data_IF_036643211873
#
_entry.id   IF_036643211873
#
_cell.length_a   1.000
_cell.length_b   1.000
_cell.length_c   1.000
_cell.angle_alpha   90.00
_cell.angle_beta   90.00
_cell.angle_gamma   90.00
#
_symmetry.space_group_name_H-M   'P 1'
#
loop_
_entity.id
_entity.type
_entity.pdbx_description
1 polymer ?
#
# COMPACT_ATOMS: atom_id res chain seq x y z
N UNK A 1 -21.43 4.42 -8.53
CA UNK A 1 -20.46 4.15 -9.31
C UNK A 1 -20.06 2.96 -8.46
N UNK A 2 -18.49 3.29 -7.12
CA UNK A 2 -18.00 2.69 -6.31
C UNK A 2 -18.75 1.60 -5.70
N UNK A 3 -20.43 2.08 -4.81
CA UNK A 3 -21.13 1.07 -4.10
C UNK A 3 -21.32 0.02 -4.96
N UNK A 4 -21.62 0.15 -6.33
CA UNK A 4 -22.59 -0.60 -7.43
C UNK A 4 -21.18 -2.15 -8.05
N UNK A 5 -19.57 -1.39 -7.34
CA UNK A 5 -18.41 -2.35 -7.73
C UNK A 5 -18.35 -3.08 -6.26
N UNK A 6 -18.61 -2.43 -5.36
CA UNK A 6 -18.70 -3.53 -4.25
C UNK A 6 -19.64 -4.24 -3.67
N UNK A 7 -21.07 -3.91 -4.43
CA UNK A 7 -21.81 -4.62 -4.39
C UNK A 7 -21.71 -5.96 -5.18
N UNK A 8 -21.55 -5.27 -6.54
CA UNK A 8 -20.97 -6.78 -7.54
C UNK A 8 -19.51 -7.58 -6.83
N UNK A 9 -18.91 -6.73 -6.44
CA UNK A 9 -18.07 -7.73 -6.03
C UNK A 9 -18.37 -8.85 -4.18
N UNK A 10 -18.94 -8.08 -3.92
CA UNK A 10 -20.31 -8.98 -2.36
C UNK A 10 -21.34 -10.14 -3.50
N UNK A 11 -21.85 -9.75 -4.15
CA UNK A 11 -22.87 -10.00 -5.63
C UNK A 11 -21.97 -11.54 -6.14
N UNK A 12 -20.63 -11.02 -6.46
CA UNK A 12 -19.96 -12.25 -7.37
C UNK A 12 -19.60 -13.32 -6.24
N UNK A 13 -19.26 -13.12 -4.81
CA UNK A 13 -19.01 -14.00 -4.05
C UNK A 13 -20.46 -14.84 -3.85
N UNK A 14 -21.82 -14.40 -3.97
CA UNK A 14 -22.62 -15.67 -3.63
C UNK A 14 -22.88 -16.43 -4.78
N UNK A 15 -22.55 -15.79 -6.04
CA UNK A 15 -23.12 -17.21 -7.32
C UNK A 15 -21.97 -17.95 -7.57
N UNK A 16 -20.48 -17.96 -7.03
CA UNK A 16 -19.93 -18.96 -7.14
C UNK A 16 -19.67 -20.31 -6.48
N UNK A 17 -20.80 -20.49 -5.48
CA UNK A 17 -20.84 -21.31 -4.99
C UNK A 17 -21.38 -23.11 -5.80
N UNK A 18 -21.94 -23.00 -6.96
CA UNK A 18 -22.50 -23.58 -7.58
C UNK A 18 -21.45 -24.81 -8.76
N UNK A 19 -20.46 -24.13 -9.02
CA UNK A 19 -19.29 -24.58 -10.03
C UNK A 19 -18.23 -25.32 -9.38
N UNK A 20 -18.46 -26.20 -8.65
CA UNK A 20 -17.20 -26.96 -7.75
C UNK A 20 -17.30 -28.50 -7.75
N UNK A 21 -16.42 -28.62 -9.60
CA UNK A 21 -15.73 -29.83 -8.82
C UNK A 21 -14.83 -30.17 -10.20
N UNK A 22 -13.40 -30.71 -9.54
CA UNK A 22 -12.49 -30.72 -10.62
C UNK A 22 -11.65 -29.35 -10.79
N UNK A 23 -12.15 -28.36 -11.22
CA UNK A 23 -10.98 -27.15 -11.87
C UNK A 23 -10.13 -26.68 -10.77
N UNK A 24 -10.80 -26.85 -9.47
CA UNK A 24 -10.93 -25.77 -8.57
C UNK A 24 -9.29 -25.17 -7.90
N UNK A 25 -8.41 -25.62 -8.52
CA UNK A 25 -7.00 -25.23 -7.60
C UNK A 25 -6.41 -24.01 -9.08
N UNK A 26 -6.63 -24.44 -10.32
CA UNK A 26 -6.36 -23.94 -11.26
C UNK A 26 -7.31 -22.19 -11.90
N UNK A 27 -8.46 -22.40 -11.69
CA UNK A 27 -9.71 -21.95 -11.59
C UNK A 27 -9.73 -20.53 -10.04
N UNK A 28 -9.24 -20.85 -9.13
CA UNK A 28 -9.19 -20.47 -8.17
C UNK A 28 -7.87 -18.96 -8.07
N UNK A 29 -6.92 -19.12 -8.57
CA UNK A 29 -5.51 -18.36 -8.79
C UNK A 29 -6.05 -17.50 -9.93
N UNK A 30 -6.80 -18.20 -11.28
CA UNK A 30 -7.46 -17.38 -12.21
C UNK A 30 -8.12 -16.50 -11.46
N UNK A 31 -9.45 -16.93 -10.84
CA UNK A 31 -10.23 -16.09 -10.15
C UNK A 31 -9.50 -14.80 -9.23
N UNK A 32 -8.96 -15.30 -8.98
CA UNK A 32 -8.02 -13.76 -7.99
C UNK A 32 -7.13 -12.40 -8.99
N UNK A 33 -6.57 -13.16 -10.05
CA UNK A 33 -6.08 -12.60 -10.71
C UNK A 33 -7.13 -11.61 -11.77
N UNK A 34 -8.36 -12.46 -12.28
CA UNK A 34 -8.78 -11.71 -12.46
C UNK A 34 -9.90 -10.54 -11.65
N UNK A 35 -10.41 -10.62 -10.35
CA UNK A 35 -10.75 -9.63 -9.43
C UNK A 35 -9.48 -8.89 -9.49
N UNK A 36 -8.26 -8.64 -9.78
CA UNK A 36 -7.43 -8.28 -9.82
C UNK A 36 -7.61 -7.12 -11.05
N UNK A 37 -7.65 -7.26 -12.36
CA UNK A 37 -8.33 -7.31 -14.06
C UNK A 37 -8.84 -6.17 -13.58
N UNK A 38 -10.45 -6.86 -12.98
CA UNK A 38 -11.53 -6.06 -13.22
C UNK A 38 -11.46 -4.49 -12.05
N UNK A 39 -10.29 -4.61 -11.16
CA UNK A 39 -10.22 -3.69 -10.19
C UNK A 39 -8.93 -2.69 -10.91
N UNK A 40 -8.04 -3.05 -11.88
CA UNK A 40 -7.01 -2.07 -12.35
C UNK A 40 -8.25 -1.31 -13.62
N UNK A 41 -9.26 -1.88 -14.05
CA UNK A 41 -9.81 -1.80 -15.33
C UNK A 41 -10.71 -0.57 -14.77
N UNK A 42 -11.40 -0.85 -13.31
CA UNK A 42 -12.45 0.32 -12.80
C UNK A 42 -11.78 1.08 -12.43
N UNK A 43 -10.14 1.45 -12.12
CA UNK A 43 -9.51 1.80 -11.49
C UNK A 43 -9.09 3.06 -12.86
N UNK A 44 -8.30 2.53 -14.02
CA UNK A 44 -8.35 3.29 -14.93
C UNK A 44 -9.83 3.94 -15.87
N UNK A 45 -10.47 3.40 -15.98
CA UNK A 45 -11.67 3.72 -16.22
C UNK A 45 -12.15 5.17 -15.02
N UNK A 46 -12.30 5.37 -13.91
CA UNK A 46 -12.69 5.99 -13.30
C UNK A 46 -11.58 7.51 -13.40
N UNK A 47 -10.06 7.03 -13.44
CA UNK A 47 -9.04 8.38 -13.71
C UNK A 47 -9.34 8.64 -14.76
N UNK A 48 -9.70 8.07 -16.02
CA UNK A 48 -10.45 8.63 -17.48
C UNK A 48 -11.45 9.50 -16.98
N UNK A 49 -12.02 8.98 -16.30
CA UNK A 49 -13.83 10.12 -16.14
C UNK A 49 -13.03 11.12 -15.26
N UNK A 50 -12.27 10.64 -14.12
CA UNK A 50 -11.92 12.24 -13.74
C UNK A 50 -11.37 13.10 -14.58
N UNK A 51 -10.71 12.82 -15.98
CA UNK A 51 -9.94 13.61 -16.95
C UNK A 51 -11.32 14.04 -17.76
N UNK A 52 -11.62 13.51 -18.25
CA UNK A 52 -12.33 13.66 -19.51
C UNK A 52 -13.84 13.40 -18.98
N UNK A 53 -14.43 13.58 -18.59
CA UNK A 53 -15.85 13.78 -18.11
C UNK A 53 -16.64 14.74 -17.72
N UNK A 54 -15.58 15.42 -17.64
CA UNK A 54 -16.08 17.44 -17.45
C UNK A 54 -16.84 17.65 -18.52
N UNK A 55 -16.80 17.59 -19.81
CA UNK A 55 -17.18 18.57 -21.60
C UNK A 55 -18.73 16.93 -21.27
N UNK A 56 -18.75 15.88 -20.98
CA UNK A 56 -19.28 15.05 -21.27
C UNK A 56 -20.61 15.29 -19.53
N UNK A 57 -20.56 15.78 -18.80
CA UNK A 57 -20.96 15.99 -17.36
C UNK A 57 -22.22 17.20 -18.17
N UNK A 58 -21.23 17.85 -18.31
CA UNK A 58 -21.96 19.63 -18.59
C UNK A 58 -23.07 19.35 -19.68
N UNK A 59 -23.36 18.68 -20.11
CA UNK A 59 -24.21 18.19 -21.51
C UNK A 59 -25.46 17.52 -21.25
N UNK A 60 -25.37 16.90 -19.68
CA UNK A 60 -26.43 16.23 -19.28
C UNK A 60 -27.43 17.39 -18.52
N UNK A 61 -28.59 17.55 -19.44
CA UNK A 61 -28.96 18.34 -19.07
C UNK A 61 -29.84 18.64 -17.11
N UNK A 62 -29.95 17.45 -16.90
CA UNK A 62 -29.94 17.82 -14.85
C UNK A 62 -28.70 17.90 -14.23
N UNK A 63 -27.89 17.60 -14.66
CA UNK A 63 -26.59 18.42 -13.65
C UNK A 63 -26.51 19.66 -13.19
N UNK A 64 -26.51 20.18 -14.04
CA UNK A 64 -26.29 21.83 -13.97
C UNK A 64 -27.66 22.46 -13.56
N UNK A 65 -29.28 22.37 -14.14
CA UNK A 65 -30.16 23.01 -13.82
C UNK A 65 -31.21 21.50 -13.40
N UNK A 66 -31.95 22.12 -12.27
CA UNK A 66 -33.14 21.25 -12.16
C UNK A 66 -34.40 22.48 -12.40
N UNK A 67 -35.35 21.44 -13.31
CA UNK A 67 -36.35 22.02 -14.09
C UNK A 67 -36.97 22.28 -13.43
N UNK A 68 -37.27 21.26 -11.72
CA UNK A 68 -37.98 21.09 -11.06
C UNK A 68 -37.04 21.29 -9.41
N UNK A 69 -36.82 21.65 -8.49
CA UNK A 69 -36.05 21.76 -7.50
C UNK A 69 -36.32 20.03 -6.77
N UNK A 70 -35.51 19.24 -6.40
CA UNK A 70 -35.92 18.10 -5.66
C UNK A 70 -36.65 18.72 -3.95
N UNK A 71 -37.31 17.60 -3.81
CA UNK A 71 -37.78 17.85 -2.34
C UNK A 71 -36.37 17.63 -1.17
N UNK A 72 -37.21 18.54 -0.23
CA UNK A 72 -36.09 18.27 1.09
C UNK A 72 -35.37 17.30 1.55
N UNK A 73 -36.05 16.09 1.42
CA UNK A 73 -35.36 14.67 1.76
C UNK A 73 -34.64 14.31 0.68
N UNK A 74 -34.71 14.50 -0.80
CA UNK A 74 -33.18 14.27 -1.76
C UNK A 74 -31.74 14.97 -0.85
N UNK A 75 -32.51 16.25 -0.60
CA UNK A 75 -31.35 16.83 -0.43
C UNK A 75 -30.85 16.45 1.07
N UNK A 76 -31.49 16.16 1.99
CA UNK A 76 -31.67 14.92 3.29
C UNK A 76 -30.60 14.03 2.89
N UNK A 77 -30.97 12.86 2.37
CA UNK A 77 -30.24 12.04 1.78
C UNK A 77 -29.51 11.98 1.21
N UNK A 78 -28.53 12.89 0.47
CA UNK A 78 -28.18 13.36 -0.58
C UNK A 78 -26.71 14.02 0.96
N UNK A 79 -26.53 14.50 2.08
CA UNK A 79 -25.87 15.33 2.97
C UNK A 79 -25.42 13.95 3.80
N UNK A 80 -26.57 12.88 4.15
CA UNK A 80 -26.28 11.84 4.56
C UNK A 80 -24.85 11.03 4.01
N UNK A 81 -25.38 10.76 2.66
CA UNK A 81 -24.45 9.91 1.92
C UNK A 81 -23.17 10.25 1.65
N UNK A 82 -23.08 11.64 1.47
CA UNK A 82 -21.70 12.47 1.25
C UNK A 82 -20.97 11.96 2.51
N UNK A 83 -21.67 12.80 3.75
CA UNK A 83 -20.67 12.64 5.21
C UNK A 83 -20.61 11.02 5.37
N UNK A 84 -21.41 10.34 5.38
CA UNK A 84 -21.35 8.89 5.56
C UNK A 84 -19.79 8.16 4.25
N UNK A 85 -20.22 8.44 3.37
CA UNK A 85 -18.99 7.28 2.15
C UNK A 85 -18.15 8.22 2.29
N UNK A 86 -17.68 9.78 2.91
CA UNK A 86 -16.49 10.65 3.09
C UNK A 86 -15.87 9.96 4.55
N UNK A 87 -16.52 9.66 5.52
CA UNK A 87 -15.88 9.31 6.69
C UNK A 87 -15.57 7.91 6.69
N UNK A 88 -16.18 7.32 5.95
CA UNK A 88 -15.77 5.70 5.45
C UNK A 88 -14.84 5.35 4.83
N UNK A 89 -14.42 6.08 3.88
CA UNK A 89 -13.60 5.96 2.88
C UNK A 89 -12.61 6.32 3.40
N UNK A 90 -12.79 7.75 4.05
CA UNK A 90 -11.16 8.40 4.74
C UNK A 90 -10.61 7.06 6.39
N UNK A 91 -11.78 6.57 6.82
CA UNK A 91 -11.08 5.62 7.64
C UNK A 91 -10.67 4.54 7.09
N UNK A 92 -11.11 4.02 6.27
CA UNK A 92 -11.00 2.64 4.74
C UNK A 92 -9.54 2.62 4.38
N UNK A 93 -9.63 4.07 3.93
CA UNK A 93 -8.25 4.12 3.12
C UNK A 93 -6.64 4.23 4.22
N UNK A 94 -7.23 4.61 5.53
CA UNK A 94 -6.12 4.97 6.71
C UNK A 94 -5.56 3.24 6.93
N UNK A 95 -6.64 2.58 6.83
CA UNK A 95 -6.06 1.03 7.14
C UNK A 95 -5.67 0.68 5.88
N UNK A 96 -6.00 0.91 4.76
CA UNK A 96 -5.51 0.69 3.06
C UNK A 96 -3.95 0.98 3.33
N UNK A 97 -3.72 2.41 3.77
CA UNK A 97 -1.80 2.68 3.73
C UNK A 97 -1.25 1.72 4.74
N UNK A 98 -1.80 1.69 6.10
CA UNK A 98 -1.41 0.13 6.78
C UNK A 98 -1.41 -1.08 6.02
N UNK A 99 -2.13 -1.86 5.20
CA UNK A 99 -1.97 -3.11 4.76
C UNK A 99 -0.64 -2.53 3.84
N UNK A 100 -1.23 -1.79 2.79
CA UNK A 100 0.29 -1.37 1.90
C UNK A 100 1.63 -1.90 3.04
N UNK A 101 1.32 -0.52 3.13
CA UNK A 101 2.76 -1.49 4.64
C UNK A 101 3.40 -2.57 4.50
N UNK A 102 2.38 -2.83 5.45
CA UNK A 102 2.71 -4.43 6.10
C UNK A 102 2.94 -5.08 4.36
N UNK A 103 2.36 -4.79 3.21
CA UNK A 103 2.51 -5.63 2.08
C UNK A 103 4.09 -5.40 1.68
N UNK A 104 4.39 -4.04 1.50
CA UNK A 104 6.11 -3.90 1.28
C UNK A 104 6.93 -4.31 2.48
N UNK A 105 6.57 -4.35 3.15
CA UNK A 105 7.59 -4.93 4.81
C UNK A 105 7.66 -6.48 3.82
N UNK A 106 6.48 -6.64 3.81
CA UNK A 106 6.90 -8.87 3.51
C UNK A 106 7.06 -8.72 2.15
N UNK A 107 6.93 -8.18 1.30
CA UNK A 107 7.92 -8.02 -0.26
C UNK A 107 9.19 -8.15 0.17
N UNK A 108 9.71 -7.19 0.85
CA UNK A 108 10.97 -7.01 1.17
C UNK A 108 11.87 -7.87 1.85
N UNK A 109 11.05 -8.41 2.82
CA UNK A 109 12.15 -9.66 3.49
C UNK A 109 11.49 -10.82 2.71
N UNK A 110 10.38 -10.91 2.30
CA UNK A 110 10.72 -12.20 1.19
C UNK A 110 11.71 -12.01 -0.15
N UNK A 111 11.60 -10.97 -0.58
CA UNK A 111 12.92 -10.92 -1.91
C UNK A 111 14.34 -11.07 -0.91
N UNK A 112 14.65 -10.35 0.32
CA UNK A 112 15.79 -10.60 1.06
C UNK A 112 16.36 -12.15 0.94
N UNK A 113 15.02 -12.91 1.68
CA UNK A 113 15.40 -14.50 1.80
C UNK A 113 15.22 -15.41 0.73
N UNK A 114 15.08 -14.86 -0.37
CA UNK A 114 14.84 -15.72 -1.77
C UNK A 114 16.42 -15.39 -2.35
N UNK A 115 16.65 -14.47 -2.11
CA UNK A 115 18.49 -14.05 -2.20
C UNK A 115 19.61 -14.24 -1.69
N UNK A 116 18.96 -14.57 0.06
CA UNK A 116 20.36 -15.36 0.91
C UNK A 116 20.26 -16.86 1.08
N UNK A 117 18.67 -16.97 0.41
CA UNK A 117 18.69 -18.68 0.88
C UNK A 117 19.47 -19.61 -0.55
N UNK A 118 19.88 -18.68 -1.58
CA UNK A 118 20.45 -19.22 -2.41
C UNK A 118 21.90 -19.98 -2.44
N UNK A 119 22.81 -18.66 -1.56
CA UNK A 119 24.20 -18.82 -1.08
C UNK A 119 24.80 -18.72 -1.82
N UNK A 120 24.69 -18.21 -3.26
CA UNK A 120 25.95 -18.11 -4.03
C UNK A 120 26.21 -16.60 -3.95
N UNK A 121 27.81 -16.38 -4.52
CA UNK A 121 28.64 -15.09 -4.66
C UNK A 121 27.67 -14.04 -5.24
N UNK A 122 26.86 -14.41 -6.41
CA UNK A 122 26.53 -13.22 -6.99
C UNK A 122 25.21 -12.82 -6.65
N UNK A 123 24.31 -13.10 -5.85
CA UNK A 123 23.51 -12.78 -4.87
C UNK A 123 24.19 -11.99 -3.91
N UNK A 124 24.60 -12.26 -3.46
CA UNK A 124 25.31 -11.53 -2.19
C UNK A 124 26.00 -9.96 -2.53
N UNK A 125 26.74 -10.56 -3.70
CA UNK A 125 26.89 -9.26 -4.70
C UNK A 125 25.84 -8.44 -5.03
N UNK A 126 24.94 -9.11 -5.37
CA UNK A 126 23.44 -8.35 -6.01
C UNK A 126 23.22 -7.84 -4.31
N UNK A 127 22.72 -8.32 -3.62
CA UNK A 127 22.21 -7.85 -2.40
C UNK A 127 22.84 -6.62 -1.71
N UNK A 128 24.12 -6.38 -1.55
CA UNK A 128 24.86 -5.22 -1.42
C UNK A 128 24.89 -4.59 -2.61
N UNK A 129 25.02 -4.32 -4.12
CA UNK A 129 24.31 -3.27 -5.11
C UNK A 129 23.75 -2.96 -4.91
N UNK A 130 22.36 -3.96 -4.45
CA UNK A 130 21.14 -3.25 -3.88
C UNK A 130 21.25 -2.51 -3.20
N UNK A 131 21.35 -2.61 -1.79
CA UNK A 131 21.61 -1.73 -0.62
C UNK A 131 22.30 -0.90 -0.78
N UNK A 132 23.59 -0.47 -1.40
CA UNK A 132 24.15 0.74 -1.38
C UNK A 132 23.62 1.88 -2.51
N UNK A 133 22.98 1.12 -3.58
CA UNK A 133 22.30 2.26 -4.24
C UNK A 133 21.27 2.63 -3.75
N UNK A 134 20.23 1.83 -2.96
CA UNK A 134 18.93 1.97 -2.52
C UNK A 134 19.59 3.54 -1.16
N UNK A 135 20.64 3.43 -0.64
CA UNK A 135 21.03 4.22 0.76
C UNK A 135 21.60 5.75 -0.01
N UNK A 136 22.49 5.66 -1.30
CA UNK A 136 22.96 6.42 -1.89
C UNK A 136 21.71 7.19 -2.38
N UNK A 137 20.60 6.35 -3.18
CA UNK A 137 19.60 7.30 -3.59
C UNK A 137 18.77 7.77 -2.44
N UNK A 138 18.75 7.46 -1.16
CA UNK A 138 18.23 7.74 -0.19
C UNK A 138 18.81 9.42 0.66
N UNK A 139 19.93 9.24 0.84
CA UNK A 139 20.61 10.56 0.88
C UNK A 139 20.63 11.37 -0.13
N UNK A 140 21.21 11.12 -1.52
CA UNK A 140 20.62 12.52 -2.41
C UNK A 140 19.82 12.91 -3.00
N UNK A 141 18.47 11.74 -2.64
CA UNK A 141 16.87 12.37 -2.91
C UNK A 141 16.72 13.24 -1.89
N UNK A 142 17.31 12.96 -0.23
CA UNK A 142 16.54 14.07 0.95
C UNK A 142 17.60 15.16 0.82
N UNK A 143 18.99 15.02 -0.28
CA UNK A 143 19.48 16.48 -0.50
C UNK A 143 18.99 17.44 -1.36
N UNK A 144 18.23 17.08 -2.50
CA UNK A 144 17.32 17.42 -3.60
C UNK A 144 16.16 17.89 -2.48
N UNK A 145 15.54 17.57 -1.22
CA UNK A 145 14.16 17.76 -0.75
C UNK A 145 14.67 18.99 -0.23
N UNK A 146 15.94 18.99 0.61
CA UNK A 146 16.71 20.57 0.92
C UNK A 146 16.43 21.80 0.27
N UNK A 147 16.96 21.05 -1.07
CA UNK A 147 16.94 22.35 -2.23
C UNK A 147 15.41 23.00 -2.48
N UNK A 148 14.33 21.55 -2.90
CA UNK A 148 13.31 22.46 -3.17
C UNK A 148 12.32 22.90 -2.33
N UNK A 149 12.54 22.11 -0.51
CA UNK A 149 11.73 22.17 0.74
C UNK A 149 12.15 23.35 1.85
N UNK A 150 13.17 23.87 1.48
CA UNK A 150 14.00 24.95 2.41
C UNK A 150 14.44 26.14 1.67
N UNK A 151 13.98 27.11 0.95
CA UNK A 151 14.28 28.35 0.16
C UNK A 151 14.78 28.91 1.24
N UNK A 152 15.80 29.43 0.72
CA UNK A 152 16.74 30.63 1.59
C UNK A 152 15.61 31.98 1.99
N UNK A 153 15.89 32.78 3.11
CA UNK A 153 14.90 33.64 3.52
C UNK A 153 13.52 33.32 4.32
N UNK A 154 13.17 32.02 4.15
CA UNK A 154 12.14 31.75 5.04
C UNK A 154 12.48 30.58 6.27
N UNK A 155 11.56 30.95 7.77
CA UNK A 155 11.93 30.06 8.38
C UNK A 155 10.99 28.57 7.76
N UNK A 156 11.96 27.64 7.29
CA UNK A 156 10.80 26.30 7.13
C UNK A 156 11.30 24.93 7.83
N UNK A 157 11.24 25.65 9.18
CA UNK A 157 11.67 24.62 10.48
C UNK A 157 11.10 23.31 10.15
N UNK A 158 9.59 23.10 10.31
CA UNK A 158 8.90 22.15 9.69
C UNK A 158 9.47 21.19 8.22
N UNK A 159 9.48 21.60 7.66
CA UNK A 159 10.24 20.49 6.15
C UNK A 159 11.66 20.09 6.73
N UNK A 160 11.87 21.00 7.16
CA UNK A 160 13.27 20.55 7.97
C UNK A 160 13.70 19.79 8.75
N UNK A 161 12.53 19.79 9.48
CA UNK A 161 11.75 18.65 10.91
C UNK A 161 11.91 17.55 9.93
N UNK A 162 10.91 17.12 9.12
CA UNK A 162 9.85 16.22 8.35
C UNK A 162 11.73 15.58 7.77
N UNK A 163 12.30 16.54 6.86
CA UNK A 163 13.49 15.54 6.27
C UNK A 163 14.58 15.08 7.15
N UNK A 164 15.22 15.78 8.06
CA UNK A 164 15.90 15.40 9.07
C UNK A 164 15.25 14.00 10.02
N UNK A 165 14.37 14.16 10.50
CA UNK A 165 13.40 12.95 11.02
C UNK A 165 13.90 11.69 9.82
N UNK A 166 13.44 11.48 8.56
CA UNK A 166 13.46 10.77 7.54
C UNK A 166 14.75 10.07 7.78
N UNK A 167 16.08 11.30 7.35
CA UNK A 167 17.37 10.99 8.02
C UNK A 167 17.89 9.76 8.66
N UNK A 168 17.19 10.16 10.04
CA UNK A 168 17.78 9.81 11.37
C UNK A 168 17.04 8.73 11.48
N UNK A 169 15.81 8.45 10.84
CA UNK A 169 15.26 6.79 10.62
C UNK A 169 16.26 5.57 9.89
N UNK A 170 16.44 6.49 8.67
CA UNK A 170 17.06 5.73 7.87
C UNK A 170 18.34 4.98 8.13
N UNK A 171 19.22 6.10 9.16
CA UNK A 171 20.49 5.39 9.82
C UNK A 171 20.22 4.79 10.79
N UNK A 172 19.04 4.91 11.73
CA UNK A 172 18.19 3.63 13.12
C UNK A 172 18.40 2.77 12.09
N UNK A 173 17.58 2.45 11.01
CA UNK A 173 17.28 1.54 10.46
C UNK A 173 18.95 -0.04 9.91
N UNK A 174 19.72 0.86 9.66
CA UNK A 174 20.71 0.40 9.10
C UNK A 174 21.71 0.07 10.64
N UNK A 175 21.43 0.71 11.51
CA UNK A 175 22.21 0.35 12.72
C UNK A 175 21.52 -0.88 13.55
N UNK A 176 19.90 -0.77 13.32
CA UNK A 176 19.17 -2.00 14.45
C UNK A 176 19.48 -3.29 13.17
N UNK A 177 19.61 -2.71 12.01
CA UNK A 177 19.78 -4.29 11.25
C UNK A 177 21.42 -5.05 10.95
N UNK A 178 21.91 -4.08 11.53
CA UNK A 178 23.51 -4.65 11.44
C UNK A 178 23.64 -4.94 13.10
N UNK A 179 22.63 -4.70 14.31
CA UNK A 179 22.79 -4.94 15.53
C UNK A 179 23.21 -6.51 15.54
N UNK A 180 24.76 -6.92 16.46
CA UNK A 180 24.93 -8.48 16.45
C UNK A 180 24.08 -9.26 16.76
N UNK A 181 23.13 -8.79 17.68
CA UNK A 181 21.57 -9.83 18.18
C UNK A 181 20.59 -10.02 17.14
N UNK A 182 20.34 -9.20 16.44
CA UNK A 182 19.19 -9.06 15.33
C UNK A 182 19.49 -9.77 14.36
N UNK A 183 20.93 -9.63 14.13
CA UNK A 183 21.67 -10.61 12.60
C UNK A 183 20.83 -10.50 11.41
N UNK A 184 20.51 -8.73 11.36
CA UNK A 184 19.41 -8.64 9.93
C UNK A 184 20.23 -8.59 8.61
N UNK A 185 19.66 -8.94 7.73
CA UNK A 185 19.92 -8.06 6.36
C UNK A 185 19.28 -6.53 6.44
N UNK A 186 20.76 -6.33 6.08
CA UNK A 186 20.82 -4.43 5.50
C UNK A 186 19.77 -4.07 4.38
N UNK A 187 19.60 -4.88 3.20
CA UNK A 187 18.47 -4.71 2.18
C UNK A 187 17.76 -3.82 2.61
N UNK A 188 16.66 -4.66 3.32
CA UNK A 188 15.30 -4.39 3.57
C UNK A 188 15.50 -3.30 4.10
N UNK A 189 16.36 -2.74 5.41
CA UNK A 189 16.80 -1.14 5.74
C UNK A 189 16.84 -0.23 4.68
N UNK A 190 17.42 -0.73 3.56
CA UNK A 190 17.78 0.25 2.73
C UNK A 190 16.73 0.43 1.84
N UNK A 191 16.00 -0.31 1.42
CA UNK A 191 14.43 -0.04 0.48
C UNK A 191 13.28 0.53 1.14
N UNK A 192 13.41 -0.09 2.72
CA UNK A 192 12.63 0.57 3.63
C UNK A 192 12.64 2.30 3.58
N UNK A 193 14.50 2.19 3.71
CA UNK A 193 14.30 4.32 4.06
C UNK A 193 14.34 5.20 2.68
N UNK A 194 14.31 4.02 1.44
CA UNK A 194 13.83 4.69 0.45
C UNK A 194 12.37 5.14 0.60
N UNK A 195 11.80 4.40 0.30
CA UNK A 195 10.08 4.48 0.65
C UNK A 195 10.02 5.60 1.49
N UNK A 196 10.52 5.40 2.88
CA UNK A 196 10.62 6.78 3.98
C UNK A 196 10.67 8.30 3.18
N UNK A 197 11.85 8.35 2.67
CA UNK A 197 12.47 9.27 1.88
C UNK A 197 11.13 9.56 0.62
N UNK A 198 10.59 8.78 -0.20
CA UNK A 198 9.26 8.65 -0.72
C UNK A 198 8.02 9.72 -0.76
N UNK A 199 7.81 9.05 0.89
CA UNK A 199 7.15 9.25 1.83
C UNK A 199 7.22 10.70 2.16
N UNK A 200 8.08 11.27 3.20
CA UNK A 200 8.28 12.59 2.65
C UNK A 200 8.79 13.26 1.56
N UNK A 201 8.76 13.15 0.35
CA UNK A 201 8.84 13.69 -0.37
C UNK A 201 7.26 14.44 -0.78
N UNK A 202 6.37 13.03 -0.69
CA UNK A 202 4.93 12.82 -1.39
C UNK A 202 4.65 14.12 -0.49
N UNK A 203 4.39 14.09 1.02
CA UNK A 203 4.24 14.90 1.94
C UNK A 203 4.21 16.17 1.86
N UNK A 204 5.39 16.60 1.83
CA UNK A 204 6.19 18.16 1.38
C UNK A 204 5.66 18.49 -0.10
N UNK A 205 5.35 17.84 -0.64
CA UNK A 205 4.36 18.25 -2.10
C UNK A 205 3.58 18.42 -2.22
N UNK A 206 2.49 18.06 -1.09
CA UNK A 206 0.95 18.45 -0.87
C UNK A 206 0.99 19.70 -0.09
N UNK A 207 1.88 19.97 0.36
CA UNK A 207 1.80 21.96 1.22
C UNK A 207 0.73 22.36 0.29
N UNK A 208 -0.11 23.10 0.93
CA UNK A 208 -0.88 24.33 0.83
C UNK A 208 -0.20 25.09 -0.02
N UNK A 209 -0.90 26.00 -1.25
CA UNK A 209 -0.16 26.70 -2.08
C UNK A 209 0.06 28.06 -1.48
N UNK A 210 -0.19 27.91 0.15
CA UNK A 210 0.12 29.30 0.53
C UNK A 210 1.29 29.55 1.54
N UNK A 211 1.94 28.40 1.35
CA UNK A 211 3.20 27.94 2.11
C UNK A 211 4.31 28.32 1.26
N UNK A 212 4.83 29.25 1.37
CA UNK A 212 5.98 29.38 1.40
C UNK A 212 7.49 28.58 0.81
N UNK A 213 7.12 27.49 1.47
CA UNK A 213 8.38 26.73 1.52
C UNK A 213 8.79 25.58 0.57
N UNK A 214 7.52 25.26 -0.51
CA UNK A 214 7.43 24.09 -1.09
C UNK A 214 7.55 25.18 -2.46
N UNK A 215 9.14 24.37 -2.60
CA UNK A 215 9.66 25.24 -4.34
C UNK A 215 8.58 24.48 -5.36
N UNK A 216 8.02 23.50 -4.85
CA UNK A 216 6.95 23.22 -6.23
C UNK A 216 6.09 23.65 -6.95
N UNK A 217 5.73 24.44 -6.06
CA UNK A 217 4.14 25.37 -6.56
C UNK A 217 4.01 25.38 -7.87
N UNK A 218 5.22 25.81 -8.37
CA UNK A 218 4.75 26.24 -10.15
C UNK A 218 4.90 25.07 -10.77
N UNK A 219 4.79 23.92 -10.67
CA UNK A 219 4.50 22.87 -11.53
C UNK A 219 3.77 21.60 -10.25
N UNK A 220 2.87 22.22 -9.52
CA UNK A 220 1.71 21.29 -8.68
C UNK A 220 1.02 20.92 -9.32
N UNK A 221 0.37 21.33 -10.83
CA UNK A 221 -0.85 20.58 -11.54
C UNK A 221 0.64 19.25 -12.32
N UNK A 222 1.43 18.88 -12.45
CA UNK A 222 2.61 18.15 -12.95
C UNK A 222 2.58 16.95 -11.58
N UNK A 223 2.97 17.81 -10.44
CA UNK A 223 3.64 16.77 -9.24
C UNK A 223 2.21 16.15 -8.82
N UNK A 224 0.97 17.08 -8.87
CA UNK A 224 -0.25 16.37 -8.14
C UNK A 224 -0.69 15.05 -9.12
N UNK A 225 -0.37 15.31 -10.70
CA UNK A 225 -1.01 14.23 -11.48
C UNK A 225 0.57 13.02 -11.04
N UNK A 226 1.29 12.94 -11.43
CA UNK A 226 2.49 12.38 -10.89
C UNK A 226 2.18 11.58 -9.38
N UNK A 227 2.00 12.09 -8.60
CA UNK A 227 1.88 11.48 -7.33
C UNK A 227 -0.03 10.89 -7.16
N UNK A 228 -0.48 11.04 -8.03
CA UNK A 228 -2.20 10.58 -8.37
C UNK A 228 -1.59 8.93 -9.09
N UNK A 229 -0.79 8.91 -10.63
CA UNK A 229 -0.61 8.02 -10.99
C UNK A 229 0.23 7.22 -10.04
N UNK A 230 1.66 7.38 -9.42
CA UNK A 230 2.07 6.45 -8.37
C UNK A 230 1.26 5.87 -7.43
N UNK A 231 0.25 6.74 -6.75
CA UNK A 231 -0.59 6.37 -5.97
C UNK A 231 -1.58 4.89 -6.44
N UNK A 232 -1.57 5.44 -8.23
CA UNK A 232 -2.21 4.30 -8.36
C UNK A 232 -2.27 3.24 -8.95
N UNK A 233 -1.06 3.16 -9.07
CA UNK A 233 -0.09 2.23 -9.87
C UNK A 233 0.38 1.55 -8.74
N UNK A 234 0.92 1.69 -7.42
CA UNK A 234 1.08 0.85 -6.09
C UNK A 234 -0.45 0.63 -5.47
N UNK A 235 -0.98 0.70 -5.30
CA UNK A 235 -2.61 0.29 -4.83
C UNK A 235 -2.55 -1.21 -5.95
N UNK A 236 -2.45 -0.83 -7.73
CA UNK A 236 -2.76 -2.04 -8.30
C UNK A 236 -1.91 -2.99 -7.58
N UNK A 237 -0.27 -2.65 -7.77
CA UNK A 237 0.55 -3.71 -7.33
C UNK A 237 0.29 -4.40 -5.91
N UNK A 238 -0.01 -3.71 -4.73
CA UNK A 238 -0.37 -4.28 -3.92
C UNK A 238 -1.70 -5.05 -3.44
N UNK A 239 -2.18 -4.88 -4.61
CA UNK A 239 -3.60 -5.75 -4.94
C UNK A 239 -3.21 -7.10 -5.39
N UNK A 240 -2.81 -6.86 -6.72
CA UNK A 240 -1.79 -7.85 -7.43
C UNK A 240 -0.74 -8.80 -6.41
N UNK A 241 -0.17 -8.26 -5.70
CA UNK A 241 0.71 -8.63 -4.53
C UNK A 241 0.10 -9.20 -3.45
N UNK A 242 -1.16 -9.23 -2.87
CA UNK A 242 -1.88 -9.70 -2.17
C UNK A 242 -2.65 -11.21 -2.80
N UNK A 243 -3.08 -10.78 -4.03
CA UNK A 243 -3.77 -11.94 -4.50
C UNK A 243 -2.63 -13.49 -5.11
N UNK A 244 -1.47 -13.01 -5.28
CA UNK A 244 -0.71 -13.82 -5.96
C UNK A 244 0.09 -14.87 -4.23
N UNK A 245 0.16 -13.87 -2.98
CA UNK A 245 1.01 -13.77 -1.87
C UNK A 245 -0.27 -14.59 -0.96
N UNK A 246 -1.97 -14.65 -1.27
CA UNK A 246 -2.72 -15.40 -0.67
C UNK A 246 -2.97 -16.96 -1.46
N UNK A 247 -1.87 -16.98 -2.23
CA UNK A 247 -1.73 -18.45 -3.11
C UNK A 247 -1.27 -18.88 -2.61
N UNK A 248 0.00 -18.51 -1.84
CA UNK A 248 0.89 -19.36 -1.57
C UNK A 248 0.95 -19.18 -0.07
N UNK A 249 0.40 -20.49 0.55
CA UNK A 249 0.01 -21.05 1.90
C UNK A 249 0.49 -20.47 3.29
N UNK A 250 0.46 -19.15 3.41
CA UNK A 250 1.32 -18.16 4.09
C UNK A 250 0.65 -17.06 4.76
N UNK A 251 -0.36 -16.74 5.40
CA UNK A 251 -1.54 -15.95 5.87
C UNK A 251 -0.88 -14.92 5.98
N UNK A 252 -1.14 -13.60 5.60
CA UNK A 252 -0.90 -12.18 5.66
C UNK A 252 -0.90 -11.54 6.83
N UNK A 253 -1.33 -12.82 8.13
CA UNK A 253 -1.52 -12.05 9.38
C UNK A 253 -0.18 -12.63 10.24
N UNK A 254 0.86 -13.30 9.72
CA UNK A 254 1.40 -14.02 10.28
C UNK A 254 2.54 -12.34 10.13
N UNK A 255 3.31 -12.14 11.76
CA UNK A 255 4.43 -11.09 11.54
C UNK A 255 4.85 -11.79 10.07
N UNK A 256 5.81 -10.51 9.39
CA UNK A 256 6.33 -10.53 8.99
C UNK A 256 7.72 -10.93 8.56
N UNK A 257 8.14 -11.98 8.24
CA UNK A 257 9.04 -12.86 9.10
C UNK A 257 9.91 -12.41 9.35
N UNK A 258 10.70 -12.67 10.50
CA UNK A 258 12.05 -12.62 10.85
C UNK A 258 13.32 -12.88 9.80
N UNK A 259 14.31 -12.25 9.71
CA UNK A 259 15.70 -12.84 9.06
C UNK A 259 16.50 -13.95 9.88
N UNK A 260 15.79 -14.57 10.63
CA UNK A 260 16.41 -16.43 10.71
C UNK A 260 15.54 -17.11 11.14
N UNK A 261 15.94 -18.10 10.54
CA UNK A 261 16.02 -19.38 10.70
C UNK A 261 16.91 -20.43 9.62
N UNK A 262 17.78 -20.68 9.39
CA UNK A 262 18.21 -21.78 8.70
C UNK A 262 18.12 -22.79 9.62
N UNK A 263 17.05 -23.35 9.91
CA UNK A 263 17.02 -24.70 10.22
C UNK A 263 15.48 -25.62 10.06
N UNK A 264 15.33 -26.11 8.86
CA UNK A 264 14.83 -26.59 8.05
C UNK A 264 14.20 -27.79 8.63
N UNK A 265 14.22 -27.80 10.17
CA UNK A 265 13.79 -29.33 10.70
C UNK A 265 11.81 -29.58 10.43
N UNK A 266 11.57 -30.15 10.10
CA UNK A 266 10.26 -31.12 9.85
C UNK A 266 9.82 -31.18 10.79
N UNK A 267 9.54 -30.63 11.93
CA UNK A 267 9.17 -31.29 13.07
C UNK A 267 7.55 -32.36 13.05
N UNK A 268 7.45 -33.21 12.18
CA UNK A 268 7.05 -34.20 12.09
C UNK A 268 8.04 -35.52 11.37
N UNK A 269 8.29 -36.38 12.35
CA UNK A 269 9.17 -37.42 11.82
C UNK A 269 8.35 -38.77 11.04
N UNK A 270 8.62 -39.04 9.80
CA UNK A 270 8.26 -40.28 9.31
C UNK A 270 9.72 -41.35 9.25
N UNK A 271 9.45 -42.36 10.05
CA UNK A 271 10.32 -43.34 10.08
C UNK A 271 9.88 -43.74 8.80
N UNK A 272 10.95 -44.23 7.87
CA UNK A 272 10.97 -45.47 6.83
C UNK A 272 10.43 -46.33 7.50
N UNK A 273 9.19 -47.36 6.87
CA UNK A 273 8.86 -48.40 6.82
C UNK A 273 7.81 -48.62 5.88
N UNK A 274 7.72 -49.17 5.13
CA UNK A 274 6.54 -50.40 4.32
C UNK A 274 5.75 -50.09 2.96
N UNK A 275 6.07 -50.28 2.27
CA UNK A 275 4.93 -50.76 0.86
C UNK A 275 3.39 -50.51 1.46
N UNK A 276 2.96 -49.81 -0.01
CA UNK A 276 1.87 -50.37 -0.58
C UNK A 276 0.90 -49.54 -1.02
N UNK A 277 0.03 -49.34 -1.89
CA UNK A 277 -1.19 -49.08 -2.59
C UNK A 277 -1.40 -47.34 -2.47
N UNK A 278 -0.95 -46.55 -4.15
CA UNK A 278 -2.14 -46.00 -4.23
C UNK A 278 -3.61 -45.17 -3.50
N UNK A 279 -3.06 -44.22 -2.77
CA UNK A 279 -4.30 -42.87 -2.48
C UNK A 279 -4.08 -41.80 -3.12
N UNK A 280 -4.36 -41.37 -4.10
CA UNK A 280 -4.92 -40.11 -4.38
C UNK A 280 -5.04 -39.13 -3.55
N UNK A 281 -3.84 -38.54 -3.54
CA UNK A 281 -3.63 -36.84 -2.44
C UNK A 281 -5.03 -36.35 -2.77
N UNK A 282 -5.85 -36.40 -1.62
CA UNK A 282 -6.79 -35.20 -1.70
C UNK A 282 -5.85 -33.70 -1.71
N UNK A 283 -6.75 -33.08 -2.54
CA UNK A 283 -6.12 -31.89 -2.47
C UNK A 283 -6.32 -30.61 -1.05
N UNK A 284 -5.24 -30.86 0.08
CA UNK A 284 -5.20 -30.12 0.66
C UNK A 284 -6.07 -29.34 0.59
N UNK A 285 -7.19 -28.27 1.15
CA UNK A 285 -7.44 -27.22 1.16
C UNK A 285 -6.29 -25.84 1.98
N UNK A 286 -5.61 -25.77 1.04
CA UNK A 286 -4.88 -24.48 1.08
C UNK A 286 -6.22 -23.32 1.95
N UNK A 287 -6.54 -23.49 3.30
CA UNK A 287 -7.19 -22.30 4.26
C UNK A 287 -6.79 -20.46 3.87
N UNK A 288 -6.91 -20.21 2.57
CA UNK A 288 -6.99 -18.65 2.72
C UNK A 288 -8.32 -18.15 3.18
N UNK A 289 -8.22 -17.22 3.89
CA UNK A 289 -9.50 -16.40 4.62
C UNK A 289 -10.45 -15.58 2.83
N UNK A 290 -11.15 -15.80 2.01
CA UNK A 290 -11.79 -15.78 1.60
C UNK A 290 -12.40 -14.08 1.73
N UNK A 291 -12.65 -13.84 3.10
CA UNK A 291 -13.22 -12.39 3.87
C UNK A 291 -11.98 -11.62 4.06
N UNK A 292 -10.86 -12.02 3.92
CA UNK A 292 -9.62 -11.20 3.82
C UNK A 292 -9.10 -10.90 2.81
N UNK A 293 -9.41 -11.68 1.84
CA UNK A 293 -9.10 -11.60 0.05
C UNK A 293 -9.82 -9.81 0.04
N UNK A 294 -11.10 -9.76 -0.21
CA UNK A 294 -12.16 -9.16 0.27
C UNK A 294 -11.88 -7.43 0.38
N UNK A 295 -11.74 -8.18 2.08
CA UNK A 295 -11.60 -7.29 2.65
C UNK A 295 -10.83 -5.98 2.21
N UNK A 296 -9.58 -6.71 1.75
CA UNK A 296 -8.30 -5.65 1.06
C UNK A 296 -8.64 -4.95 -0.58
N UNK A 297 -9.81 -5.68 -0.84
CA UNK A 297 -10.12 -4.69 -2.22
C UNK A 297 -10.92 -3.97 -1.74
N UNK A 298 -12.02 -4.10 -0.71
CA UNK A 298 -12.76 -3.01 -0.49
C UNK A 298 -12.07 -2.20 0.07
N UNK A 299 -11.26 -1.80 1.09
CA UNK A 299 -10.16 -0.73 1.59
C UNK A 299 -9.36 -0.28 0.22
N UNK A 300 -8.79 -1.02 -0.74
CA UNK A 300 -8.19 -0.51 -1.31
C UNK A 300 -9.05 0.15 -2.69
N UNK A 301 -10.57 0.09 -2.61
CA UNK A 301 -10.86 0.88 -3.20
C UNK A 301 -11.82 2.07 -2.67
N UNK A 302 -11.86 1.99 -1.25
CA UNK A 302 -12.08 3.20 -0.80
C UNK A 302 -11.04 4.21 -0.64
N UNK A 303 -9.82 3.42 -0.99
CA UNK A 303 -8.37 4.60 -1.01
C UNK A 303 -8.04 5.03 -2.48
N UNK A 304 -8.58 3.86 -3.09
CA UNK A 304 -8.64 4.51 -4.79
C UNK A 304 -9.27 5.87 -4.84
N UNK A 305 -10.64 5.87 -4.21
CA UNK A 305 -11.68 6.89 -3.99
C UNK A 305 -11.12 8.21 -3.63
N UNK A 306 -10.23 7.96 -2.46
CA UNK A 306 -9.68 9.18 -1.69
C UNK A 306 -9.23 9.77 -2.87
N UNK A 307 -7.59 9.30 -3.05
CA UNK A 307 -6.87 9.49 -4.03
C UNK A 307 -7.01 10.02 -5.28
N UNK A 308 -8.60 9.29 -6.20
CA UNK A 308 -9.06 10.21 -6.74
C UNK A 308 -10.12 11.10 -6.73
N UNK A 309 -10.66 11.52 -5.17
CA UNK A 309 -10.84 12.61 -4.94
C UNK A 309 -10.35 14.29 -4.20
N UNK A 310 -8.95 13.24 -4.05
CA UNK A 310 -7.89 14.54 -3.04
C UNK A 310 -7.56 15.08 -1.92
N UNK A 311 -8.28 13.69 -1.51
CA UNK A 311 -8.09 14.25 0.21
C UNK A 311 -9.23 14.57 0.81
N UNK A 312 -9.54 16.05 -0.04
CA UNK A 312 -10.55 16.96 1.20
C UNK A 312 -11.65 17.18 0.68
N UNK A 313 -12.55 17.44 2.10
CA UNK A 313 -14.20 17.84 2.22
C UNK A 313 -14.34 18.26 1.34
N UNK A 314 -15.55 17.58 0.81
CA UNK A 314 -16.21 18.00 -0.42
C UNK A 314 -16.73 19.96 -0.56
N UNK A 315 -17.11 20.07 0.96
CA UNK A 315 -16.97 21.69 1.55
C UNK A 315 -16.05 22.78 1.15
N UNK A 316 -14.87 22.21 1.25
CA UNK A 316 -13.54 23.27 0.53
C UNK A 316 -13.96 24.05 -0.59
N UNK A 317 -14.21 24.86 -1.10
CA UNK A 317 -14.85 25.21 -1.95
C UNK A 317 -13.29 26.14 -2.70
N UNK A 318 -11.77 25.89 -2.37
CA UNK A 318 -11.10 26.84 -2.63
C UNK A 318 -9.72 26.38 -3.48
N UNK A 319 -10.09 24.93 -3.64
CA UNK A 319 -8.79 24.65 -3.89
C UNK A 319 -9.05 23.80 -5.58
N UNK A 320 -8.92 24.40 -6.61
CA UNK A 320 -8.65 23.77 -8.17
C UNK A 320 -7.67 22.72 -8.16
N UNK A 321 -6.63 22.25 -6.95
CA UNK A 321 -5.74 21.21 -6.81
C UNK A 321 -6.00 20.34 -5.86
N UNK A 322 -6.40 18.89 -6.66
CA UNK A 322 -6.63 18.29 -5.86
C UNK A 322 -5.05 17.00 -5.24
N UNK A 323 -5.08 16.56 -3.20
CA UNK A 323 -4.47 16.16 -3.15
C UNK A 323 -2.92 16.83 -2.42
N UNK A 324 -3.48 18.48 -2.40
CA UNK A 324 -3.14 19.62 -1.43
C UNK A 324 -3.80 20.32 -0.17
N UNK A 325 -3.02 19.89 0.68
CA UNK A 325 -3.39 20.23 2.33
C UNK A 325 -2.66 19.75 3.15
N UNK A 326 -2.45 20.12 4.53
CA UNK A 326 -1.98 19.67 5.51
C UNK A 326 -2.10 18.55 6.56
N UNK A 327 -4.01 17.69 6.15
CA UNK A 327 -4.29 16.58 6.20
C UNK A 327 -3.68 15.59 5.58
N UNK A 328 -2.97 15.79 4.14
CA UNK A 328 -2.08 14.68 3.59
C UNK A 328 -1.30 14.50 4.01
N UNK A 329 -0.15 15.67 4.24
CA UNK A 329 0.77 15.76 4.67
C UNK A 329 1.12 15.17 6.01
N UNK A 330 -0.05 15.26 7.01
CA UNK A 330 0.26 14.52 8.33
C UNK A 330 -0.14 13.38 8.15
N UNK A 331 -1.14 13.12 7.53
CA UNK A 331 -1.29 11.18 7.07
C UNK A 331 0.09 10.72 6.66
N UNK A 332 1.09 11.04 5.45
CA UNK A 332 1.98 10.85 4.51
C UNK A 332 3.47 10.56 5.81
N UNK A 333 3.32 11.48 6.56
CA UNK A 333 4.38 11.28 7.87
C UNK A 333 4.04 10.35 9.08
N UNK A 334 2.95 10.84 9.32
CA UNK A 334 2.57 9.70 10.30
C UNK A 334 2.80 8.20 9.58
N UNK A 335 2.56 8.41 8.52
CA UNK A 335 2.52 6.67 7.76
C UNK A 335 3.99 6.37 7.73
N UNK A 336 4.71 7.15 6.98
CA UNK A 336 6.16 7.04 7.02
C UNK A 336 6.66 6.72 8.91
N UNK A 337 6.04 7.21 9.73
CA UNK A 337 6.34 6.73 10.98
C UNK A 337 6.29 5.27 11.66
N UNK A 338 4.66 5.37 11.31
CA UNK A 338 4.26 4.21 11.24
C UNK A 338 5.14 2.87 11.06
N UNK A 339 5.59 2.98 9.54
CA UNK A 339 6.35 2.05 8.66
C UNK A 339 7.71 2.21 9.41
N UNK A 340 8.44 2.86 9.90
CA UNK A 340 9.61 2.80 10.82
C UNK A 340 9.43 1.76 12.21
N UNK A 341 8.31 2.08 12.67
CA UNK A 341 8.17 1.63 13.86
C UNK A 341 7.56 0.01 13.73
N UNK A 342 6.61 -0.31 12.80
CA UNK A 342 6.77 -1.54 12.06
C UNK A 342 8.07 -2.53 11.91
N UNK A 343 9.09 -1.82 11.03
CA UNK A 343 10.10 -2.08 10.38
C UNK A 343 10.74 -2.59 11.57
N UNK A 344 11.08 -1.52 12.65
CA UNK A 344 11.94 -2.36 13.59
C UNK A 344 11.32 -3.25 14.63
N UNK A 345 10.19 -2.75 14.64
CA UNK A 345 9.37 -4.27 15.18
C UNK A 345 9.54 -5.59 14.74
N UNK A 346 9.79 -5.57 13.67
CA UNK A 346 10.13 -6.49 12.54
C UNK A 346 11.17 -7.31 13.22
N UNK A 347 12.21 -6.91 13.55
CA UNK A 347 13.27 -6.44 13.76
C UNK A 347 13.93 -7.09 14.98
N UNK A 348 13.25 -6.69 16.39
CA UNK A 348 13.22 -6.22 17.75
C UNK A 348 12.52 -7.50 18.23
N UNK A 349 11.46 -7.62 18.02
CA UNK A 349 9.87 -8.34 18.30
C UNK A 349 10.27 -10.67 18.63
N UNK A 350 11.22 -10.75 17.50
CA UNK A 350 11.77 -11.98 17.54
C UNK A 350 12.65 -11.86 19.19
N UNK A 351 13.48 -10.62 19.41
CA UNK A 351 14.48 -11.00 20.64
C UNK A 351 13.77 -10.93 21.97
N UNK A 352 13.01 -9.73 21.59
CA UNK A 352 11.85 -9.87 23.07
C UNK A 352 11.13 -10.70 23.35
N UNK A 353 10.45 -11.26 22.32
CA UNK A 353 9.29 -12.63 22.68
C UNK A 353 10.27 -14.15 22.00
N UNK A 354 11.17 -14.75 22.53
CA UNK A 354 11.46 -15.69 21.46
C UNK A 354 10.59 -16.86 21.81
N UNK A 355 9.80 -16.94 22.47
CA UNK A 355 8.89 -18.27 22.74
C UNK A 355 7.76 -17.84 22.01
N UNK A 356 7.49 -16.69 21.31
CA UNK A 356 6.11 -16.63 19.96
C UNK A 356 6.74 -17.14 18.47
N UNK A 357 6.00 -18.10 17.77
CA UNK A 357 6.54 -18.25 16.68
C UNK A 357 5.96 -17.09 15.96
N UNK A 358 7.20 -16.52 14.79
CA UNK A 358 6.91 -15.58 14.00
C UNK A 358 7.29 -15.99 12.48
N UNK A 359 6.68 -16.93 12.20
CA UNK A 359 7.00 -17.86 10.98
C UNK A 359 5.47 -17.71 10.49
#
# INVERSE_FOLDING_TARGET
MWCASCLASACAGCACNLCTSAASAVTRRSARIAYCGLFAASLILSFLLRQFATPLLQHIPWINAFDQTPPDEWFQMNAVLRVSLEVLSKFGSGLFLLVQVLMLLDFTNNWNDSWVEKDEQKWEIALLVVTVVCYLSTFAFSGVLFMWFNPSGHDCGLNVFFIVTTLILAFAFAIVALHPQVNGSIMPASVISVYCAYLCYTSLSSEPDDYKCNGLHRHSKQVSLSALILGMLTTVLSVVYSAVRAGSSTTFLSPPSSPRSGDKNPLLGDEETGKGNDKESEPRPVSYSYTFFHLIFALASMYSAMLLTGWTSAASEKSELMDVGWTTVWVRICTEWVTAALYIWTLIAPLLFPDRDFS
#
